data_IF_923431310916
#
_entry.id   IF_923431310916
#
_cell.length_a   1.000
_cell.length_b   1.000
_cell.length_c   1.000
_cell.angle_alpha   90.00
_cell.angle_beta   90.00
_cell.angle_gamma   90.00
#
_symmetry.space_group_name_H-M   'P 1'
#
loop_
_entity.id
_entity.type
_entity.pdbx_description
1 polymer ?
#
# COMPACT_ATOMS: atom_id res chain seq x y z
N UNK A 1 29.18 20.28 -3.51
CA UNK A 1 27.61 19.81 -4.99
C UNK A 1 26.70 19.29 -3.85
N UNK A 2 25.81 19.78 -4.21
CA UNK A 2 24.68 19.49 -3.64
C UNK A 2 23.91 18.11 -4.57
N UNK A 3 24.14 16.43 -4.22
CA UNK A 3 24.16 15.39 -5.36
C UNK A 3 22.75 15.17 -4.71
N UNK A 4 21.86 14.86 -6.31
CA UNK A 4 20.94 14.06 -5.55
C UNK A 4 20.84 12.65 -5.92
N UNK A 5 20.18 12.03 -5.26
CA UNK A 5 20.52 10.33 -5.22
C UNK A 5 18.60 9.58 -5.46
N UNK A 6 18.33 9.03 -6.50
CA UNK A 6 17.29 8.33 -6.39
C UNK A 6 16.91 7.58 -4.79
N UNK A 7 16.03 6.95 -4.38
CA UNK A 7 16.33 6.48 -3.11
C UNK A 7 14.54 5.57 -2.98
N UNK A 8 13.81 5.75 -3.79
CA UNK A 8 12.54 5.18 -4.22
C UNK A 8 12.36 4.99 -5.47
N UNK A 9 11.43 4.40 -6.42
CA UNK A 9 10.20 4.15 -7.52
C UNK A 9 9.39 3.91 -7.48
N UNK A 10 8.54 4.81 -7.80
CA UNK A 10 6.55 4.50 -8.19
C UNK A 10 6.48 3.76 -9.55
N UNK A 11 5.80 2.97 -9.63
CA UNK A 11 5.02 2.72 -10.75
C UNK A 11 3.61 3.06 -10.79
N UNK A 12 3.57 3.75 -10.08
CA UNK A 12 1.95 5.14 -10.34
C UNK A 12 2.36 6.55 -9.69
N UNK A 13 1.90 7.80 -10.43
CA UNK A 13 2.27 9.05 -10.15
C UNK A 13 1.27 9.33 -8.51
N UNK A 14 0.59 8.44 -8.44
CA UNK A 14 -0.10 9.04 -7.15
C UNK A 14 0.48 8.36 -5.82
N UNK A 15 0.58 7.24 -6.25
CA UNK A 15 1.81 6.65 -5.06
C UNK A 15 3.36 7.39 -4.92
N UNK A 16 3.60 8.07 -5.76
CA UNK A 16 4.83 8.69 -5.93
C UNK A 16 4.96 10.25 -4.98
N UNK A 17 3.81 10.59 -5.26
CA UNK A 17 3.46 11.59 -4.62
C UNK A 17 2.96 12.09 -3.36
N UNK A 18 2.18 10.87 -3.12
CA UNK A 18 2.25 10.48 -1.59
C UNK A 18 3.13 10.74 -0.58
N UNK A 19 4.03 9.53 -1.35
CA UNK A 19 5.78 9.19 -0.66
C UNK A 19 5.94 10.43 -0.81
N UNK A 20 6.30 11.76 -1.61
CA UNK A 20 6.74 12.95 -1.71
C UNK A 20 6.05 13.41 -0.23
N UNK A 21 4.63 13.50 -0.24
CA UNK A 21 3.92 14.41 1.30
C UNK A 21 4.50 14.02 2.40
N UNK A 22 4.82 12.49 2.06
CA UNK A 22 4.50 11.83 3.61
C UNK A 22 6.94 12.51 3.58
N UNK A 23 7.34 12.47 2.69
CA UNK A 23 8.77 12.55 2.94
C UNK A 23 9.03 14.38 3.25
N UNK A 24 8.21 15.52 2.88
CA UNK A 24 7.97 16.51 3.32
C UNK A 24 7.94 16.56 4.26
N UNK A 25 6.80 16.12 5.04
CA UNK A 25 6.01 16.34 6.41
C UNK A 25 7.04 15.79 7.21
N UNK A 26 8.09 15.09 6.75
CA UNK A 26 8.90 14.61 8.21
C UNK A 26 10.45 15.54 7.76
N UNK A 27 10.53 16.42 7.09
CA UNK A 27 11.53 17.70 6.42
C UNK A 27 12.58 17.09 5.59
N UNK A 28 12.61 16.41 4.91
CA UNK A 28 13.00 15.84 3.57
C UNK A 28 12.75 16.74 2.16
N UNK A 29 14.09 17.13 1.96
CA UNK A 29 13.81 17.82 0.61
C UNK A 29 13.59 16.84 -0.52
N UNK A 30 12.52 16.53 -1.29
CA UNK A 30 12.48 15.39 -2.04
C UNK A 30 12.23 16.32 -3.66
N UNK A 31 12.65 15.74 -4.57
CA UNK A 31 12.27 15.98 -6.05
C UNK A 31 11.91 14.46 -6.73
N UNK A 32 10.76 14.50 -7.26
CA UNK A 32 10.29 13.65 -8.44
C UNK A 32 11.04 13.55 -9.60
N UNK A 33 11.58 12.72 -10.42
CA UNK A 33 11.82 13.09 -11.55
C UNK A 33 10.78 12.00 -12.33
N UNK A 34 9.78 12.39 -13.15
CA UNK A 34 9.29 11.66 -14.37
C UNK A 34 10.07 11.56 -16.10
N UNK A 35 10.20 10.50 -16.30
CA UNK A 35 10.78 10.49 -17.45
C UNK A 35 9.07 10.43 -18.34
N UNK A 36 8.93 11.58 -18.77
CA UNK A 36 8.18 12.62 -19.66
C UNK A 36 7.86 11.65 -21.07
N UNK A 37 7.44 10.26 -20.67
CA UNK A 37 6.42 9.65 -21.96
C UNK A 37 5.26 8.41 -21.05
N UNK A 38 4.56 9.17 -20.75
CA UNK A 38 3.56 8.37 -19.98
C UNK A 38 2.52 9.54 -19.78
N UNK A 39 2.12 10.76 -20.76
CA UNK A 39 0.86 11.46 -20.94
C UNK A 39 -0.48 10.92 -21.19
N UNK A 40 -0.30 9.37 -21.44
CA UNK A 40 -1.40 8.85 -22.67
C UNK A 40 -1.51 7.47 -22.68
N UNK A 41 -0.18 6.83 -21.85
CA UNK A 41 -0.24 5.16 -22.04
C UNK A 41 0.42 4.58 -20.94
N UNK A 42 -0.42 4.53 -19.69
CA UNK A 42 -0.30 3.97 -18.28
C UNK A 42 0.74 2.36 -18.25
N UNK A 43 0.34 2.16 -19.54
CA UNK A 43 1.13 0.49 -20.15
C UNK A 43 2.44 0.38 -19.78
N UNK A 44 2.97 1.61 -20.62
CA UNK A 44 4.22 1.78 -20.90
C UNK A 44 5.18 1.57 -20.12
N UNK A 45 4.77 2.42 -18.74
CA UNK A 45 5.06 2.64 -17.38
C UNK A 45 6.72 1.37 -17.17
N UNK A 46 5.92 0.15 -16.85
CA UNK A 46 6.54 -0.35 -16.73
C UNK A 46 8.44 -0.94 -17.64
N UNK A 47 8.79 -0.51 -18.82
CA UNK A 47 9.49 -0.39 -19.59
C UNK A 47 10.66 1.26 -19.64
N UNK A 48 10.35 2.03 -18.76
CA UNK A 48 10.87 2.75 -18.77
C UNK A 48 11.73 3.45 -16.88
N UNK A 49 10.39 2.44 -16.27
CA UNK A 49 11.08 2.59 -14.80
C UNK A 49 10.41 3.95 -14.02
N UNK A 50 9.42 4.02 -14.24
CA UNK A 50 8.85 4.70 -12.76
C UNK A 50 9.04 6.15 -12.35
N UNK A 51 8.10 6.55 -11.86
CA UNK A 51 8.21 7.91 -10.78
C UNK A 51 9.63 7.81 -10.01
N UNK A 52 10.45 8.41 -10.31
CA UNK A 52 11.29 8.41 -8.99
C UNK A 52 11.35 9.25 -8.06
N UNK A 53 11.84 9.11 -6.76
CA UNK A 53 11.81 9.57 -5.64
C UNK A 53 13.83 10.01 -5.67
N UNK A 54 13.74 11.56 -5.42
CA UNK A 54 15.30 11.77 -5.62
C UNK A 54 15.84 12.29 -3.95
N UNK A 55 16.50 12.61 -3.32
CA UNK A 55 16.88 13.14 -2.17
C UNK A 55 18.39 13.77 -2.44
N UNK A 56 18.59 14.53 -1.64
CA UNK A 56 19.93 15.05 -1.17
C UNK A 56 20.68 13.66 -0.71
N UNK A 57 21.81 13.65 -1.10
CA UNK A 57 22.56 12.68 -1.18
C UNK A 57 23.15 12.17 0.44
N UNK A 58 23.41 12.79 1.27
CA UNK A 58 23.54 13.52 2.65
C UNK A 58 22.54 13.44 3.31
N UNK A 59 20.92 12.92 2.86
CA UNK A 59 20.41 12.21 3.80
C UNK A 59 19.42 11.23 3.26
N UNK A 60 19.95 10.39 2.11
CA UNK A 60 19.59 9.95 1.84
C UNK A 60 19.25 8.19 2.49
N UNK A 61 20.23 8.00 3.26
CA UNK A 61 20.27 6.71 4.21
C UNK A 61 19.15 7.04 5.35
N UNK A 62 19.02 8.12 5.57
CA UNK A 62 17.16 8.38 6.41
C UNK A 62 16.35 8.83 5.68
N UNK A 63 16.18 8.96 4.53
CA UNK A 63 14.82 9.19 3.76
C UNK A 63 14.75 7.64 3.27
N UNK A 64 15.54 6.96 2.89
CA UNK A 64 15.18 5.54 2.30
C UNK A 64 15.11 4.53 3.53
N UNK A 65 14.84 4.58 4.89
CA UNK A 65 14.63 4.05 6.17
C UNK A 65 13.47 4.35 6.71
N UNK A 66 12.97 5.49 6.26
CA UNK A 66 12.11 6.41 5.63
C UNK A 66 10.77 5.44 5.22
N UNK A 67 10.95 5.47 4.11
CA UNK A 67 10.35 5.32 2.99
C UNK A 67 10.11 3.39 3.18
N UNK A 68 10.99 2.99 3.95
CA UNK A 68 10.92 1.50 4.54
C UNK A 68 10.08 1.45 5.43
N UNK A 69 9.99 2.38 6.30
CA UNK A 69 8.84 1.84 7.34
C UNK A 69 7.85 2.21 7.09
N UNK A 70 7.62 3.64 6.16
CA UNK A 70 6.49 3.62 5.66
C UNK A 70 5.73 2.25 5.17
N UNK A 71 6.41 2.12 4.19
CA UNK A 71 5.54 0.76 3.66
C UNK A 71 5.72 -0.42 4.37
N UNK A 72 6.05 -1.07 5.76
CA UNK A 72 5.91 -2.08 6.19
C UNK A 72 4.74 -1.58 6.94
N UNK A 73 4.62 0.11 7.85
CA UNK A 73 3.95 0.21 8.66
C UNK A 73 2.01 0.29 7.83
N UNK A 74 2.21 0.57 6.32
CA UNK A 74 1.34 0.55 5.97
C UNK A 74 0.70 -1.21 5.25
N UNK A 75 1.64 -1.90 5.33
CA UNK A 75 1.68 -3.43 5.35
C UNK A 75 1.10 -4.14 6.38
N UNK A 76 1.68 -3.66 7.39
CA UNK A 76 1.36 -4.12 8.60
C UNK A 76 -0.57 -3.97 9.62
N UNK A 77 -0.57 -2.44 9.13
CA UNK A 77 -1.98 -1.95 8.91
C UNK A 77 -3.16 -2.87 7.94
N UNK A 78 -3.08 -2.87 6.76
CA UNK A 78 -3.27 -3.75 6.07
C UNK A 78 -3.39 -5.38 6.77
N UNK A 79 -2.35 -6.16 7.56
CA UNK A 79 -2.70 -7.36 8.26
C UNK A 79 -3.18 -7.28 9.29
N UNK A 80 -3.44 -6.25 9.88
CA UNK A 80 -3.40 -5.85 11.03
C UNK A 80 -5.54 -5.85 11.43
N UNK A 81 -6.21 -6.30 10.35
CA UNK A 81 -7.63 -6.41 10.60
C UNK A 81 -7.71 -7.58 11.31
N UNK A 82 -8.74 -7.41 12.30
CA UNK A 82 -9.05 -8.78 13.35
C UNK A 82 -9.33 -9.85 12.33
N UNK A 83 -9.68 -11.37 12.35
CA UNK A 83 -10.78 -12.01 12.04
C UNK A 83 -12.02 -11.69 12.64
N UNK A 84 -13.18 -12.24 12.26
CA UNK A 84 -14.40 -11.79 12.45
C UNK A 84 -15.11 -13.18 12.66
N UNK A 85 -15.31 -12.70 13.92
CA UNK A 85 -16.58 -14.39 14.29
C UNK A 85 -17.70 -14.23 14.45
N UNK A 86 -18.89 -14.39 14.28
CA UNK A 86 -19.65 -14.31 13.97
C UNK A 86 -20.93 -15.80 14.06
N UNK A 87 -22.13 -15.85 14.26
CA UNK A 87 -22.73 -16.67 14.29
C UNK A 87 -23.61 -16.79 13.19
N UNK A 88 -23.36 -18.24 12.87
CA UNK A 88 -24.38 -18.43 11.38
C UNK A 88 -25.88 -18.29 11.71
N UNK A 89 -26.42 -17.81 11.34
CA UNK A 89 -28.12 -17.52 11.07
C UNK A 89 -28.91 -18.68 10.87
N UNK A 90 -28.20 -19.61 10.09
CA UNK A 90 -29.00 -21.05 9.81
C UNK A 90 -28.56 -22.30 10.83
N UNK A 91 -27.44 -22.27 11.56
CA UNK A 91 -26.99 -23.52 11.80
C UNK A 91 -26.97 -23.21 13.45
N UNK A 92 -26.43 -21.77 13.88
CA UNK A 92 -26.09 -21.50 15.22
C UNK A 92 -24.45 -21.54 15.69
N UNK A 93 -23.76 -22.00 14.66
CA UNK A 93 -22.74 -22.53 14.64
C UNK A 93 -22.00 -21.14 15.07
N UNK A 94 -20.72 -20.76 15.75
CA UNK A 94 -19.53 -19.68 15.17
C UNK A 94 -18.93 -19.74 14.25
N UNK A 95 -18.71 -18.92 13.88
CA UNK A 95 -17.60 -18.53 11.92
C UNK A 95 -16.47 -17.40 12.68
N UNK A 96 -15.01 -18.04 11.98
CA UNK A 96 -14.20 -17.00 12.31
C UNK A 96 -13.86 -17.17 10.31
N UNK A 97 -14.05 -15.70 9.77
CA UNK A 97 -13.40 -15.67 8.95
C UNK A 97 -12.51 -14.45 8.64
N UNK A 98 -11.13 -14.62 7.67
CA UNK A 98 -10.34 -14.01 7.90
C UNK A 98 -10.59 -12.24 7.68
N UNK A 99 -10.19 -11.40 8.04
CA UNK A 99 -10.66 -9.96 7.65
C UNK A 99 -10.80 -9.38 6.20
N UNK A 100 -10.20 -10.29 4.92
CA UNK A 100 -10.22 -9.78 4.06
C UNK A 100 -11.78 -10.20 3.12
N UNK A 101 -12.37 -11.06 4.19
CA UNK A 101 -13.35 -11.56 3.72
C UNK A 101 -15.11 -10.86 4.61
N UNK A 102 -14.42 -9.61 5.09
CA UNK A 102 -15.99 -8.67 5.55
C UNK A 102 -16.69 -8.27 4.30
N UNK A 103 -17.95 -8.40 4.75
CA UNK A 103 -18.88 -7.95 3.91
C UNK A 103 -18.82 -8.33 2.52
N UNK A 104 -18.63 -9.86 2.63
CA UNK A 104 -18.87 -10.89 1.50
C UNK A 104 -19.36 -12.02 1.55
N UNK A 105 -20.24 -12.65 0.62
CA UNK A 105 -21.51 -13.22 1.05
C UNK A 105 -20.35 -14.68 0.83
N UNK A 106 -20.39 -15.33 1.91
CA UNK A 106 -19.49 -16.66 2.35
C UNK A 106 -20.18 -18.38 2.37
N UNK A 107 -19.68 -19.19 2.56
CA UNK A 107 -19.79 -20.50 2.71
C UNK A 107 -20.04 -20.87 4.53
N UNK A 108 -21.03 -21.12 5.22
CA UNK A 108 -21.10 -21.69 6.48
C UNK A 108 -19.85 -22.92 6.31
N UNK A 109 -19.08 -23.21 6.91
CA UNK A 109 -18.41 -24.75 7.03
C UNK A 109 -19.15 -25.77 7.51
N UNK A 110 -20.21 -25.63 8.62
CA UNK A 110 -20.83 -26.30 9.45
C UNK A 110 -21.93 -27.26 8.57
N UNK A 111 -22.70 -25.96 8.09
CA UNK A 111 -24.01 -26.01 7.35
C UNK A 111 -24.24 -25.82 5.78
N UNK A 112 -23.00 -25.57 5.25
CA UNK A 112 -22.81 -25.06 3.68
C UNK A 112 -23.37 -24.10 3.26
N UNK A 113 -24.51 -23.51 4.20
CA UNK A 113 -25.17 -22.36 3.71
C UNK A 113 -24.64 -21.04 3.45
N UNK A 114 -25.39 -20.34 2.82
CA UNK A 114 -24.58 -18.71 2.64
C UNK A 114 -25.00 -17.76 3.56
N UNK A 115 -24.00 -16.84 4.23
CA UNK A 115 -23.65 -16.67 5.03
C UNK A 115 -23.31 -14.86 4.98
N UNK A 116 -23.89 -14.30 5.31
CA UNK A 116 -23.59 -12.60 5.00
C UNK A 116 -22.10 -12.26 6.21
N UNK A 117 -21.26 -12.07 5.68
CA UNK A 117 -19.41 -11.68 6.62
C UNK A 117 -19.73 -10.45 7.27
N UNK A 118 -19.82 -9.96 8.48
CA UNK A 118 -20.50 -9.03 9.17
C UNK A 118 -19.11 -7.71 8.86
N UNK A 119 -19.21 -6.43 8.16
CA UNK A 119 -18.43 -5.89 8.44
C UNK A 119 -17.32 -5.40 9.51
#
# INVERSE_FOLDING_TARGET
MTKLVTIATFDFPPEAEAMRLLLEAEGFEVFITDDHLVGTNWFLANAVGGAKIQVIDSKADLARKFVEQTRNNTREAALDKPDVTFDCEECGESLTFPSTRRGYVETCRHCQKFVDVPE
#
